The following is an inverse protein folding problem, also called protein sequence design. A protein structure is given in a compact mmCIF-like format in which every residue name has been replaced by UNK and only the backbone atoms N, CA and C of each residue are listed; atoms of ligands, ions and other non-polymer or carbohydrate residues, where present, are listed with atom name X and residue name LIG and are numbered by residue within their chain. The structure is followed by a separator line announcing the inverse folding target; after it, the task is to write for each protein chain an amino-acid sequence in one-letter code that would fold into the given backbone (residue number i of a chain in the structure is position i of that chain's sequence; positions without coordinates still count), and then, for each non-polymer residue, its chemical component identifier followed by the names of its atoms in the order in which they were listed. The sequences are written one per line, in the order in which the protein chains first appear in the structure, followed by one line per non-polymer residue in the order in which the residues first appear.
data_IF_475493934181
#
_entry.id   IF_475493934181
#
_cell.length_a   1.000
_cell.length_b   1.000
_cell.length_c   1.000
_cell.angle_alpha   90.00
_cell.angle_beta   90.00
_cell.angle_gamma   90.00
#
_symmetry.space_group_name_H-M   'P 1'
#
loop_
_entity.id
_entity.type
_entity.pdbx_description
1 polymer ?
#
# COMPACT_ATOMS: atom_id res chain seq x y z
N UNK A 1 5.75 -27.92 7.28
CA UNK A 1 5.68 -26.71 8.42
C UNK A 1 4.36 -26.39 8.19
N UNK A 2 4.23 -26.09 10.34
CA UNK A 2 2.98 -25.16 10.12
C UNK A 2 2.61 -23.57 10.40
N UNK A 3 2.49 -23.18 9.55
CA UNK A 3 2.15 -21.95 9.21
C UNK A 3 1.52 -20.72 10.23
N UNK A 4 2.04 -20.21 11.30
CA UNK A 4 1.60 -19.06 12.01
C UNK A 4 0.59 -18.71 11.69
N UNK A 5 -1.00 -18.24 12.68
CA UNK A 5 -1.65 -17.56 12.33
C UNK A 5 -1.52 -16.35 12.04
N UNK A 6 -1.32 -15.59 11.06
CA UNK A 6 -1.77 -14.07 10.51
C UNK A 6 -2.77 -13.37 11.35
N UNK A 7 -2.42 -12.44 12.51
CA UNK A 7 -3.38 -11.37 12.85
C UNK A 7 -4.18 -10.64 11.89
N UNK A 8 -5.44 -10.72 11.98
CA UNK A 8 -6.66 -10.45 11.04
C UNK A 8 -6.48 -8.77 11.64
N UNK A 9 -5.73 -8.04 10.42
CA UNK A 9 -6.32 -6.53 10.50
C UNK A 9 -7.23 -6.24 10.70
N UNK A 10 -8.44 -7.14 10.23
CA UNK A 10 -9.94 -6.14 9.88
C UNK A 10 -10.26 -5.15 10.46
N UNK A 11 -10.06 -3.82 10.12
CA UNK A 11 -10.83 -2.69 11.10
C UNK A 11 -12.17 -3.01 11.19
N UNK A 12 -12.61 -3.40 12.69
CA UNK A 12 -13.92 -3.61 12.47
C UNK A 12 -14.52 -1.77 12.06
N UNK A 13 -15.16 -1.99 11.02
CA UNK A 13 -15.92 -0.64 10.61
C UNK A 13 -16.61 -0.26 11.29
N UNK A 14 -15.77 0.91 11.76
CA UNK A 14 -17.08 2.23 12.87
C UNK A 14 -17.63 2.82 11.86
N UNK A 15 -19.22 2.56 12.11
CA UNK A 15 -20.19 3.25 11.25
C UNK A 15 -20.09 4.52 10.93
N UNK A 16 -18.92 5.06 11.19
CA UNK A 16 -18.77 6.85 11.00
C UNK A 16 -17.60 6.86 10.34
N UNK A 17 -17.20 6.37 9.55
CA UNK A 17 -16.24 6.98 8.45
C UNK A 17 -16.54 8.23 7.40
N UNK A 18 -17.88 8.39 7.19
CA UNK A 18 -18.55 9.13 6.31
C UNK A 18 -19.35 10.27 6.47
N UNK A 19 -19.20 10.64 7.02
CA UNK A 19 -20.17 11.77 8.03
C UNK A 19 -20.25 13.32 7.02
N UNK A 20 -21.12 13.33 6.07
CA UNK A 20 -20.74 14.37 5.27
C UNK A 20 -21.01 15.55 6.49
N UNK A 21 -20.22 16.79 6.52
CA UNK A 21 -20.44 18.09 7.58
C UNK A 21 -21.43 18.80 6.96
N UNK A 22 -22.61 18.33 6.61
CA UNK A 22 -23.63 19.59 6.61
C UNK A 22 -25.00 19.21 6.01
N UNK A 23 -25.37 17.53 6.61
CA UNK A 23 -27.13 17.79 6.60
C UNK A 23 -26.76 17.34 8.50
N UNK A 24 -27.93 17.64 8.69
CA UNK A 24 -28.29 17.76 9.87
C UNK A 24 -29.16 16.09 10.05
N UNK A 25 -28.46 15.36 10.63
CA UNK A 25 -28.89 13.92 10.65
C UNK A 25 -30.46 13.61 10.72
N UNK A 26 -31.06 12.97 9.52
CA UNK A 26 -32.72 12.91 9.85
C UNK A 26 -32.34 10.97 10.28
N UNK A 27 -32.95 11.31 11.64
CA UNK A 27 -33.18 10.17 12.48
C UNK A 27 -34.84 9.50 12.35
N UNK A 28 -34.45 8.27 11.24
CA UNK A 28 -35.70 7.58 10.30
C UNK A 28 -36.37 7.09 11.73
N UNK A 29 -36.81 7.71 12.22
CA UNK A 29 -37.78 7.16 13.62
C UNK A 29 -38.84 6.03 13.22
N UNK A 30 -38.92 4.82 13.23
CA UNK A 30 -40.28 4.32 12.66
C UNK A 30 -41.28 3.79 13.68
N UNK A 31 -42.31 3.16 13.57
CA UNK A 31 -43.42 2.75 14.26
C UNK A 31 -43.83 1.60 13.68
N UNK A 32 -44.05 0.69 14.29
CA UNK A 32 -44.06 -1.00 14.04
C UNK A 32 -46.10 -0.57 13.50
N UNK A 33 -46.39 -1.51 12.73
CA UNK A 33 -48.01 -1.45 12.47
C UNK A 33 -49.04 -1.70 13.87
N UNK A 34 -49.96 -1.09 13.62
CA UNK A 34 -50.72 -1.92 14.80
C UNK A 34 -51.20 -2.65 15.43
N UNK A 35 -51.43 -3.52 14.49
CA UNK A 35 -51.60 -4.92 15.04
C UNK A 35 -50.46 -6.03 15.61
N UNK A 36 -49.31 -5.33 14.99
CA UNK A 36 -48.24 -5.91 15.59
C UNK A 36 -47.47 -5.11 16.56
N UNK A 37 -47.52 -4.14 16.85
CA UNK A 37 -47.24 -2.89 17.72
C UNK A 37 -48.56 -4.05 19.26
N UNK A 38 -49.57 -4.01 19.08
CA UNK A 38 -50.65 -4.66 20.34
C UNK A 38 -50.12 -6.04 20.62
N UNK A 39 -49.42 -6.49 19.85
CA UNK A 39 -49.17 -8.08 20.45
C UNK A 39 -47.79 -7.97 21.37
N UNK A 40 -47.19 -7.06 21.28
CA UNK A 40 -45.86 -6.72 22.49
C UNK A 40 -46.57 -6.24 23.86
N UNK A 41 -46.38 -7.34 24.70
CA UNK A 41 -46.57 -7.19 26.28
C UNK A 41 -46.19 -6.14 26.82
N UNK A 42 -47.29 -5.33 28.38
CA UNK A 42 -46.77 -4.20 28.25
C UNK A 42 -45.71 -3.84 29.48
N UNK A 43 -45.34 -5.22 29.80
CA UNK A 43 -44.02 -5.33 30.49
C UNK A 43 -42.61 -5.28 29.67
N UNK A 44 -42.51 -5.15 28.03
CA UNK A 44 -41.86 -5.09 27.46
C UNK A 44 -41.46 -4.02 26.99
N UNK A 45 -42.74 -3.04 26.51
CA UNK A 45 -43.27 -1.53 26.05
C UNK A 45 -42.81 -0.62 27.16
N UNK A 46 -42.18 -0.77 28.38
CA UNK A 46 -42.31 -0.46 29.55
C UNK A 46 -40.52 0.35 29.46
N UNK A 47 -40.06 -1.01 28.77
CA UNK A 47 -38.55 -1.15 29.00
C UNK A 47 -37.99 0.09 27.50
N UNK A 48 -38.88 -0.02 27.03
CA UNK A 48 -38.50 1.02 25.90
C UNK A 48 -39.04 2.71 25.69
N UNK A 49 -38.46 2.90 24.73
CA UNK A 49 -39.53 4.72 24.38
C UNK A 49 -40.63 4.23 23.44
N UNK A 50 -41.32 5.10 24.13
CA UNK A 50 -43.03 5.31 23.54
C UNK A 50 -43.37 6.85 23.01
N UNK A 51 -44.10 6.43 21.80
CA UNK A 51 -44.74 7.80 21.68
C UNK A 51 -46.03 8.08 22.40
N UNK A 52 -46.52 9.35 22.52
CA UNK A 52 -47.91 10.20 22.88
C UNK A 52 -48.69 9.12 22.66
N UNK A 53 -49.28 8.16 22.06
CA UNK A 53 -50.36 6.96 21.77
C UNK A 53 -49.52 5.65 22.42
N UNK A 54 -48.41 5.49 22.89
CA UNK A 54 -47.72 4.13 23.56
C UNK A 54 -47.42 3.17 22.44
N UNK A 55 -47.07 3.49 21.26
CA UNK A 55 -46.19 2.33 20.40
C UNK A 55 -44.74 2.78 21.00
N UNK A 56 -44.06 1.50 20.70
CA UNK A 56 -42.77 1.83 20.61
C UNK A 56 -41.97 2.11 19.33
N UNK A 57 -40.83 3.16 20.20
CA UNK A 57 -40.10 3.75 18.59
C UNK A 57 -39.21 2.87 18.22
N UNK A 58 -38.75 2.96 17.23
CA UNK A 58 -37.04 1.85 16.76
C UNK A 58 -36.39 3.56 15.99
N UNK A 59 -35.00 3.11 16.19
CA UNK A 59 -34.24 4.16 15.44
C UNK A 59 -33.23 3.45 14.54
N UNK A 60 -33.23 3.58 13.54
CA UNK A 60 -31.92 3.26 12.70
C UNK A 60 -30.73 3.69 13.18
N UNK A 61 -30.42 4.30 13.72
CA UNK A 61 -28.90 4.89 14.40
C UNK A 61 -29.13 5.26 15.66
N UNK A 62 -28.07 5.20 16.89
CA UNK A 62 -28.62 5.08 18.25
C UNK A 62 -28.34 6.55 18.48
N UNK A 63 -29.48 6.97 19.36
CA UNK A 63 -29.83 8.49 19.86
C UNK A 63 -28.52 9.08 20.16
N UNK A 64 -28.34 10.43 19.53
CA UNK A 64 -27.25 11.43 18.94
C UNK A 64 -26.68 11.67 20.51
N UNK A 65 -28.04 12.57 21.28
CA UNK A 65 -28.20 13.18 22.48
C UNK A 65 -28.47 12.44 23.61
N UNK A 66 -28.09 11.14 24.25
CA UNK A 66 -28.13 10.38 25.85
C UNK A 66 -27.31 11.62 26.40
N UNK A 67 -28.15 11.57 27.60
CA UNK A 67 -27.49 12.56 28.66
C UNK A 67 -26.34 11.68 28.93
N UNK A 68 -25.61 10.16 29.01
CA UNK A 68 -24.80 9.59 29.11
C UNK A 68 -24.60 9.02 27.63
N UNK A 69 -22.89 8.92 27.52
CA UNK A 69 -22.78 8.29 26.27
C UNK A 69 -22.59 6.54 26.65
N UNK A 70 -23.33 6.14 25.73
CA UNK A 70 -22.78 4.60 26.18
C UNK A 70 -22.80 3.94 27.07
N UNK A 71 -23.59 3.94 28.08
CA UNK A 71 -23.79 3.33 29.29
C UNK A 71 -25.21 4.08 29.73
N UNK A 72 -25.62 2.85 30.51
CA UNK A 72 -27.23 2.98 31.23
C UNK A 72 -27.05 4.02 32.02
N UNK A 73 -27.97 4.94 32.39
CA UNK A 73 -28.52 6.18 33.61
C UNK A 73 -27.92 5.65 34.54
N UNK A 74 -28.53 4.31 35.05
CA UNK A 74 -28.62 3.81 36.30
C UNK A 74 -26.98 3.39 36.82
N UNK A 75 -26.29 3.64 35.39
CA UNK A 75 -24.32 3.28 35.74
C UNK A 75 -23.63 4.31 35.15
N UNK A 76 -24.12 5.16 34.78
CA UNK A 76 -23.87 6.44 34.57
C UNK A 76 -22.93 7.35 35.71
N UNK A 77 -22.86 7.22 37.00
CA UNK A 77 -22.33 7.77 37.57
C UNK A 77 -21.84 6.67 38.90
N UNK A 78 -20.80 5.70 37.93
CA UNK A 78 -20.35 4.40 38.48
C UNK A 78 -19.04 4.99 37.98
N UNK A 79 -18.32 5.83 38.49
CA UNK A 79 -16.87 6.43 38.20
C UNK A 79 -16.03 5.42 38.26
N UNK A 80 -14.63 5.43 37.76
CA UNK A 80 -13.86 4.48 37.84
C UNK A 80 -13.24 4.18 39.61
N UNK A 81 -13.29 3.11 39.68
CA UNK A 81 -12.65 2.54 41.05
C UNK A 81 -11.64 3.01 41.36
N UNK A 82 -11.45 3.32 42.85
CA UNK A 82 -10.32 3.99 43.30
C UNK A 82 -8.44 2.93 43.11
N UNK A 83 -9.00 1.79 43.00
CA UNK A 83 -7.90 0.78 42.23
C UNK A 83 -7.53 1.06 41.18
N UNK A 84 -8.27 1.59 40.01
CA UNK A 84 -8.25 1.92 38.79
C UNK A 84 -7.23 3.46 38.74
N UNK A 85 -7.59 4.47 39.43
CA UNK A 85 -7.32 5.78 39.59
C UNK A 85 -5.77 5.29 39.91
N UNK A 86 -5.37 4.74 41.05
CA UNK A 86 -3.80 4.27 41.57
C UNK A 86 -3.26 3.68 40.49
N UNK A 87 -3.67 2.33 39.48
CA UNK A 87 -2.96 1.71 38.89
C UNK A 87 -3.00 2.72 37.46
N UNK A 88 -3.96 3.58 36.57
CA UNK A 88 -4.16 4.03 35.96
C UNK A 88 -2.67 4.81 34.83
N UNK A 89 -2.04 5.13 35.93
CA UNK A 89 -0.54 5.91 35.64
C UNK A 89 0.27 5.14 35.30
N UNK A 90 0.62 3.89 35.54
CA UNK A 90 1.32 2.30 35.63
C UNK A 90 0.62 1.81 34.03
N UNK A 91 -0.69 1.45 34.22
CA UNK A 91 -1.19 1.11 32.79
C UNK A 91 -0.34 2.31 31.61
N UNK A 92 -1.00 3.28 31.97
CA UNK A 92 -0.81 4.30 30.51
C UNK A 92 1.42 4.43 30.57
N UNK A 93 1.80 4.38 31.53
CA UNK A 93 3.45 3.86 31.29
C UNK A 93 3.90 2.42 30.22
N UNK A 94 3.28 1.70 31.04
CA UNK A 94 3.12 0.17 30.22
C UNK A 94 2.61 0.19 28.81
N UNK A 95 1.67 1.02 28.22
CA UNK A 95 1.21 1.28 27.31
C UNK A 95 2.23 1.70 26.33
N UNK A 96 2.64 2.77 26.98
CA UNK A 96 4.02 4.29 25.77
C UNK A 96 5.06 3.08 26.10
N UNK A 97 5.41 2.46 26.64
CA UNK A 97 7.08 1.35 26.96
C UNK A 97 6.74 0.36 25.44
N UNK A 98 5.49 -0.17 25.71
CA UNK A 98 5.17 -0.97 24.61
C UNK A 98 5.54 -0.45 23.52
N UNK A 99 4.40 0.44 22.98
CA UNK A 99 4.41 1.21 21.70
C UNK A 99 5.79 1.42 21.32
N UNK A 100 6.87 2.13 22.21
CA UNK A 100 7.90 2.51 22.16
C UNK A 100 9.18 1.08 21.54
N UNK A 101 9.05 0.23 22.17
CA UNK A 101 9.56 -1.13 21.90
C UNK A 101 9.40 -1.40 21.05
N UNK A 102 7.73 -2.01 20.20
CA UNK A 102 7.75 -1.99 18.43
C UNK A 102 7.93 -0.88 17.81
N UNK A 103 7.99 0.38 18.30
CA UNK A 103 8.16 1.64 17.07
C UNK A 103 9.76 1.16 16.87
N UNK A 104 10.73 0.96 18.29
CA UNK A 104 12.36 0.85 17.53
C UNK A 104 12.34 -0.22 17.06
N UNK A 105 11.91 -1.75 16.96
CA UNK A 105 12.37 -2.83 16.70
C UNK A 105 11.74 -2.91 15.04
N UNK A 106 10.37 -1.76 14.58
CA UNK A 106 10.19 -1.83 13.29
C UNK A 106 10.95 -0.72 12.68
N UNK A 107 11.63 0.22 13.52
CA UNK A 107 12.46 1.26 12.57
C UNK A 107 14.22 0.15 12.74
N UNK A 108 14.56 -0.90 13.49
CA UNK A 108 15.76 -1.90 12.83
C UNK A 108 15.56 -2.49 11.56
N UNK A 109 14.13 -3.14 12.22
CA UNK A 109 13.93 -4.22 10.96
C UNK A 109 13.92 -3.45 9.48
N UNK A 110 13.17 -1.93 9.64
CA UNK A 110 13.48 -1.21 8.53
C UNK A 110 14.87 -0.73 8.08
N UNK A 111 16.03 -1.01 8.62
CA UNK A 111 16.81 -0.26 8.49
C UNK A 111 17.65 -1.35 8.07
N UNK A 112 17.58 -2.55 8.40
CA UNK A 112 18.61 -3.91 8.52
C UNK A 112 17.88 -4.14 6.78
N UNK A 113 16.42 -4.49 6.28
CA UNK A 113 16.05 -4.59 5.35
C UNK A 113 16.59 -3.51 4.20
N UNK A 114 16.71 -2.11 4.33
CA UNK A 114 17.33 -1.39 3.55
C UNK A 114 18.65 -1.64 3.37
N UNK A 115 19.42 -1.97 4.15
CA UNK A 115 20.59 -2.30 4.00
C UNK A 115 21.23 -3.47 3.11
N UNK A 116 20.03 -4.46 3.43
CA UNK A 116 20.30 -5.69 2.65
C UNK A 116 20.40 -5.51 1.28
N UNK A 117 18.89 -4.59 1.02
CA UNK A 117 18.48 -4.30 -0.33
C UNK A 117 19.38 -3.03 -1.22
N UNK A 118 19.95 -2.28 -0.57
CA UNK A 118 21.52 -1.39 -0.87
C UNK A 118 22.38 -2.53 -1.50
N UNK A 119 22.77 -3.22 -0.75
CA UNK A 119 23.93 -4.61 -1.03
C UNK A 119 23.56 -5.55 -1.89
N UNK A 120 22.17 -6.05 -2.34
CA UNK A 120 21.80 -6.53 -3.64
C UNK A 120 21.89 -5.99 -4.50
N UNK A 121 21.39 -4.50 -4.47
CA UNK A 121 21.78 -3.67 -5.48
C UNK A 121 23.14 -3.41 -5.88
N UNK A 122 23.80 -2.94 -5.50
CA UNK A 122 24.87 -2.71 -5.66
C UNK A 122 26.04 -4.37 -6.26
N UNK A 123 25.23 -5.05 -5.70
CA UNK A 123 26.35 -6.81 -6.38
C UNK A 123 25.09 -6.71 -7.94
N UNK A 124 23.89 -6.65 -7.60
CA UNK A 124 23.57 -7.20 -9.34
C UNK A 124 23.94 -5.93 -10.24
N UNK A 125 23.98 -4.77 -9.76
CA UNK A 125 24.58 -3.38 -10.70
C UNK A 125 25.64 -3.77 -10.86
N UNK A 126 26.80 -4.58 -9.79
CA UNK A 126 28.22 -4.89 -10.28
C UNK A 126 28.36 -6.20 -11.16
N UNK A 127 27.34 -7.22 -11.33
CA UNK A 127 27.44 -8.26 -11.70
C UNK A 127 26.96 -8.09 -13.47
N UNK A 128 25.79 -7.36 -13.58
CA UNK A 128 25.59 -6.18 -14.87
C UNK A 128 26.68 -5.42 -15.41
N UNK A 129 27.08 -4.54 -14.76
CA UNK A 129 28.19 -4.31 -15.47
C UNK A 129 29.58 -4.98 -15.71
N UNK A 130 29.50 -5.66 -14.88
CA UNK A 130 31.04 -6.61 -15.55
C UNK A 130 30.07 -7.44 -16.57
N UNK A 131 29.26 -8.22 -16.87
CA UNK A 131 28.51 -8.75 -17.47
C UNK A 131 28.32 -7.73 -19.10
N UNK A 132 28.03 -6.44 -19.32
CA UNK A 132 28.04 -5.61 -19.93
C UNK A 132 29.23 -5.43 -21.12
N UNK A 133 30.39 -4.96 -19.93
CA UNK A 133 32.21 -4.93 -19.94
C UNK A 133 31.91 -5.91 -21.28
N UNK A 134 31.84 -7.15 -20.66
CA UNK A 134 32.49 -8.57 -21.52
C UNK A 134 31.64 -8.37 -22.72
N UNK A 135 30.12 -8.50 -22.87
CA UNK A 135 29.59 -8.25 -24.07
C UNK A 135 29.82 -7.16 -25.21
N UNK A 136 30.54 -5.94 -24.39
CA UNK A 136 30.75 -4.82 -25.54
C UNK A 136 31.91 -5.23 -26.17
N UNK A 137 32.47 -5.98 -24.81
CA UNK A 137 34.34 -5.77 -25.48
C UNK A 137 34.38 -7.60 -26.41
N UNK A 138 33.76 -8.18 -26.76
CA UNK A 138 33.12 -9.33 -27.89
C UNK A 138 32.77 -8.44 -29.06
N UNK A 139 31.75 -7.39 -28.71
CA UNK A 139 30.83 -7.23 -30.21
C UNK A 139 32.12 -6.41 -30.54
N UNK A 140 32.89 -5.62 -30.05
CA UNK A 140 34.47 -4.56 -30.82
C UNK A 140 35.16 -5.11 -31.15
N UNK A 141 35.90 -6.64 -30.36
CA UNK A 141 36.76 -7.41 -31.43
C UNK A 141 35.85 -8.25 -32.94
N UNK A 142 34.63 -8.75 -32.73
CA UNK A 142 33.83 -9.04 -33.62
C UNK A 142 33.93 -8.36 -34.83
N UNK A 143 33.59 -6.91 -34.50
CA UNK A 143 33.67 -6.11 -35.22
C UNK A 143 34.98 -5.56 -35.81
N UNK A 144 36.17 -5.63 -35.48
CA UNK A 144 37.55 -5.48 -35.66
C UNK A 144 37.88 -6.91 -36.34
N UNK A 145 37.51 -7.71 -36.73
CA UNK A 145 37.36 -9.11 -37.40
C UNK A 145 36.73 -8.58 -38.76
N UNK A 146 35.49 -8.36 -38.56
CA UNK A 146 34.65 -8.47 -39.55
C UNK A 146 35.13 -7.16 -40.52
N UNK A 147 35.81 -6.27 -39.93
CA UNK A 147 36.19 -5.21 -41.17
C UNK A 147 37.91 -5.66 -41.37
N UNK A 148 38.31 -6.01 -41.29
CA UNK A 148 39.79 -7.33 -41.22
C UNK A 148 39.41 -7.98 -42.67
N UNK A 149 38.50 -8.89 -42.31
CA UNK A 149 37.63 -9.64 -43.46
C UNK A 149 37.25 -9.12 -44.89
N UNK A 150 36.29 -7.75 -44.61
CA UNK A 150 35.52 -6.87 -45.40
C UNK A 150 37.02 -6.42 -46.27
N UNK A 151 38.26 -5.80 -45.47
CA UNK A 151 39.34 -5.17 -46.32
C UNK A 151 39.70 -6.23 -47.18
N UNK A 152 40.01 -7.36 -46.83
CA UNK A 152 40.65 -8.57 -47.32
C UNK A 152 39.44 -8.68 -48.43
N UNK A 153 38.23 -8.85 -48.47
CA UNK A 153 37.21 -9.02 -49.69
C UNK A 153 37.55 -8.17 -50.41
N UNK A 154 37.46 -6.72 -50.02
CA UNK A 154 37.20 -5.75 -50.91
C UNK A 154 38.57 -5.29 -51.55
N UNK A 155 40.15 -6.10 -51.19
CA UNK A 155 41.02 -5.70 -52.20
C UNK A 155 41.16 -5.98 -53.37
N UNK A 156 40.59 -6.85 -53.91
CA UNK A 156 40.67 -7.32 -55.27
C UNK A 156 39.99 -6.10 -56.16
N UNK A 157 38.81 -6.28 -55.61
CA UNK A 157 37.59 -4.91 -56.02
C UNK A 157 38.03 -3.71 -56.40
N UNK A 158 39.39 -3.09 -55.54
CA UNK A 158 40.40 -2.01 -55.37
C UNK A 158 41.01 -1.95 -56.06
N UNK A 159 41.65 -2.97 -56.55
CA UNK A 159 43.21 -3.73 -57.23
C UNK A 159 42.35 -3.45 -58.62
N UNK A 160 41.10 -4.12 -59.01
CA UNK A 160 40.78 -3.71 -60.45
C UNK A 160 39.87 -2.73 -60.72
N UNK A 161 39.50 -1.91 -59.78
CA UNK A 161 38.95 -0.68 -59.62
C UNK A 161 40.26 0.35 -60.64
N UNK A 162 41.39 0.93 -59.22
CA UNK A 162 42.50 1.05 -59.57
C UNK A 162 43.65 0.67 -61.24
N UNK A 163 43.35 -0.13 -61.46
CA UNK A 163 43.76 -1.02 -62.84
C UNK A 163 42.67 -0.24 -63.72
N UNK A 164 41.62 0.30 -63.56
CA UNK A 164 40.18 0.55 -65.12
C UNK A 164 40.84 2.25 -64.93
N UNK A 165 40.66 2.39 -63.55
CA UNK A 165 41.26 3.95 -63.01
C UNK A 165 42.70 4.43 -64.11
N UNK A 166 43.52 3.64 -63.96
CA UNK A 166 44.75 4.04 -64.60
C UNK A 166 44.56 3.42 -66.65
N UNK A 167 43.64 2.59 -66.71
CA UNK A 167 43.80 2.50 -68.13
C UNK A 167 42.99 3.24 -69.00
N UNK A 168 41.93 3.86 -68.31
CA UNK A 168 41.06 5.34 -68.76
C UNK A 168 41.83 6.30 -69.16
N UNK A 169 42.73 6.39 -67.80
CA UNK A 169 43.55 8.28 -67.62
C UNK A 169 44.73 7.73 -68.76
N UNK A 170 45.12 6.54 -68.78
CA UNK A 170 46.30 6.38 -69.95
C UNK A 170 45.50 6.63 -71.42
N UNK A 171 44.18 6.15 -71.92
CA UNK A 171 43.66 6.46 -73.03
C UNK A 171 43.26 8.28 -73.01
N UNK A 172 43.04 8.56 -71.93
CA UNK A 172 42.63 10.17 -72.08
C UNK A 172 43.92 10.64 -72.42
N UNK A 173 45.26 10.30 -71.90
CA UNK A 173 46.31 11.09 -72.70
C UNK A 173 46.59 10.86 -73.58
N UNK A 174 46.40 9.69 -74.23
CA UNK A 174 46.66 9.13 -75.99
C UNK A 174 45.63 10.47 -77.17
N UNK A 175 44.89 10.72 -76.80
CA UNK A 175 43.55 11.93 -76.81
C UNK A 175 43.98 12.81 -76.95
N UNK A 176 45.15 13.09 -76.61
CA UNK A 176 45.36 14.60 -75.99
C UNK A 176 46.88 14.60 -77.49
#
# INVERSE_FOLDING_TARGET
MPMAPTASTTAIPHANANATMHAAPRYDSWVLYDDVDASIPREVRDRYQTDDKGHVIFFTAPPQNRPHHGVAEENATLGHSARYLSDIAQHRAERERKRKERDDALRQEEADRAARDKELREETFRQMSAAAGRHIGDWILGMQRENEDMERELAPVREQKAAWIAERDALKQQQQ
#
